data_IF_926699025396
#
_entry.id   IF_926699025396
#
_cell.length_a   1.000
_cell.length_b   1.000
_cell.length_c   1.000
_cell.angle_alpha   90.00
_cell.angle_beta   90.00
_cell.angle_gamma   90.00
#
_symmetry.space_group_name_H-M   'P 1'
#
loop_
_entity.id
_entity.type
_entity.pdbx_description
1 polymer ?
#
# COMPACT_ATOMS: atom_id res chain seq x y z
N UNK A 1 20.51 -4.56 4.92
CA UNK A 1 19.74 -5.43 4.19
C UNK A 1 18.59 -6.14 5.67
N UNK A 2 19.78 -6.60 6.70
CA UNK A 2 18.67 -7.26 8.32
C UNK A 2 18.02 -6.05 8.37
N UNK A 3 17.83 -5.23 8.91
CA UNK A 3 16.78 -4.38 9.88
C UNK A 3 16.13 -3.81 8.12
N UNK A 4 16.12 -3.74 7.20
CA UNK A 4 14.87 -3.89 5.92
C UNK A 4 14.20 -4.86 6.21
N UNK A 5 14.46 -6.25 6.61
CA UNK A 5 13.53 -7.68 6.53
C UNK A 5 13.13 -7.22 7.73
N UNK A 6 13.43 -6.85 9.06
CA UNK A 6 12.99 -6.73 10.17
C UNK A 6 11.82 -5.70 10.03
N UNK A 7 11.92 -4.67 9.15
CA UNK A 7 11.14 -3.53 9.32
C UNK A 7 9.45 -4.21 8.64
N UNK A 8 10.37 -4.87 7.60
CA UNK A 8 8.80 -5.61 6.47
C UNK A 8 8.20 -6.34 7.38
N UNK A 9 8.75 -7.76 8.48
CA UNK A 9 8.06 -8.32 8.91
C UNK A 9 7.21 -8.00 10.12
N UNK A 10 7.92 -7.08 10.97
CA UNK A 10 7.07 -6.02 11.93
C UNK A 10 6.29 -5.47 11.80
N UNK A 11 6.70 -4.50 10.84
CA UNK A 11 5.24 -3.43 10.14
C UNK A 11 3.80 -4.44 10.02
N UNK A 12 4.32 -5.48 8.84
CA UNK A 12 3.50 -6.15 7.66
C UNK A 12 2.11 -6.90 9.12
N UNK A 13 3.10 -7.31 9.62
CA UNK A 13 2.31 -7.81 11.05
C UNK A 13 1.59 -7.50 12.02
N UNK A 14 1.98 -5.89 12.42
CA UNK A 14 1.28 -4.94 13.39
C UNK A 14 0.36 -3.92 12.52
N UNK A 15 0.45 -3.90 11.54
CA UNK A 15 -0.75 -3.60 10.26
C UNK A 15 -1.89 -4.37 10.05
N UNK A 16 -1.57 -5.58 9.63
CA UNK A 16 -2.20 -6.79 9.79
C UNK A 16 -2.89 -6.97 10.96
N UNK A 17 -2.81 -6.91 12.79
CA UNK A 17 -3.32 -7.37 13.14
C UNK A 17 -4.16 -6.19 13.89
N UNK A 18 -3.45 -5.26 13.64
CA UNK A 18 -4.86 -3.56 13.52
C UNK A 18 -5.99 -3.30 12.88
N UNK A 19 -5.62 -3.78 11.49
CA UNK A 19 -6.71 -3.76 10.65
C UNK A 19 -7.31 -4.63 10.13
N UNK A 20 -6.82 -6.13 10.98
CA UNK A 20 -7.67 -7.06 10.54
C UNK A 20 -7.73 -7.55 8.83
N UNK A 21 -5.83 -7.81 8.58
CA UNK A 21 -6.15 -7.63 7.14
C UNK A 21 -5.83 -9.43 6.75
N UNK A 22 -6.21 -9.81 5.93
CA UNK A 22 -5.55 -11.02 5.36
C UNK A 22 -4.62 -10.79 4.44
N UNK A 23 -3.02 -11.22 4.50
CA UNK A 23 -2.48 -11.55 3.15
C UNK A 23 -3.02 -12.19 2.30
N UNK A 24 -2.47 -11.48 1.18
CA UNK A 24 -2.46 -12.43 -0.46
C UNK A 24 -1.99 -11.83 -1.17
N UNK A 25 -1.53 -12.78 -1.69
CA UNK A 25 -0.51 -12.84 -3.07
C UNK A 25 -0.80 -11.83 -4.15
N UNK A 26 0.04 -11.06 -4.33
CA UNK A 26 -0.17 -9.99 -5.60
C UNK A 26 0.15 -10.68 -6.83
N UNK A 27 -0.38 -10.05 -8.36
CA UNK A 27 0.13 -10.01 -9.55
C UNK A 27 1.49 -9.36 -9.37
N UNK A 28 2.22 -9.75 -10.40
CA UNK A 28 3.49 -8.35 -11.05
C UNK A 28 2.95 -7.94 -12.06
N UNK A 29 2.11 -8.61 -12.86
CA UNK A 29 1.24 -8.12 -13.87
C UNK A 29 0.03 -8.46 -14.08
N UNK A 30 -0.92 -7.96 -15.30
CA UNK A 30 -2.37 -7.95 -15.33
C UNK A 30 -2.56 -7.58 -16.67
N UNK A 31 -3.17 -8.42 -17.46
CA UNK A 31 -3.53 -8.57 -18.99
C UNK A 31 -3.88 -6.98 -19.28
N UNK A 32 -3.38 -6.60 -20.05
CA UNK A 32 -3.88 -4.84 -20.26
C UNK A 32 -5.38 -4.69 -21.10
N UNK A 33 -6.25 -4.27 -20.74
CA UNK A 33 -7.40 -3.62 -21.36
C UNK A 33 -8.72 -4.11 -20.36
N UNK A 34 -8.11 -5.01 -19.12
CA UNK A 34 -8.44 -5.15 -17.72
C UNK A 34 -9.24 -4.07 -17.05
N UNK A 35 -8.49 -2.96 -16.94
CA UNK A 35 -9.02 -2.06 -16.25
C UNK A 35 -8.25 -2.05 -14.36
N UNK A 36 -7.61 -3.23 -14.63
CA UNK A 36 -7.12 -3.58 -13.26
C UNK A 36 -5.81 -2.80 -12.58
N UNK A 37 -4.93 -2.83 -13.12
CA UNK A 37 -4.04 -1.72 -13.49
C UNK A 37 -4.58 -0.17 -13.36
N UNK A 38 -3.74 0.43 -12.28
CA UNK A 38 -4.33 2.12 -12.10
C UNK A 38 -3.18 2.70 -13.15
N UNK A 39 -4.01 3.79 -13.63
CA UNK A 39 -3.67 4.63 -14.35
C UNK A 39 -2.83 5.72 -13.53
N UNK A 40 -2.82 5.66 -12.61
CA UNK A 40 -2.28 6.86 -11.67
C UNK A 40 -2.56 8.33 -11.92
N UNK A 41 -2.03 9.11 -12.59
CA UNK A 41 -2.32 10.33 -12.93
C UNK A 41 -3.16 10.15 -14.30
N UNK A 42 -3.37 9.03 -14.75
CA UNK A 42 -3.74 9.22 -16.28
C UNK A 42 -2.99 9.49 -17.43
N UNK A 43 -2.00 9.68 -17.50
CA UNK A 43 -0.35 9.95 -18.32
C UNK A 43 0.71 8.81 -18.17
N UNK A 44 0.75 8.22 -17.13
CA UNK A 44 1.64 7.29 -17.25
C UNK A 44 1.47 6.13 -18.24
N UNK A 45 2.61 6.00 -19.05
CA UNK A 45 2.98 4.03 -19.14
C UNK A 45 3.16 3.43 -18.76
N UNK A 46 2.32 1.73 -18.79
CA UNK A 46 2.79 0.95 -18.12
C UNK A 46 4.07 0.27 -18.74
N UNK A 47 4.72 -0.49 -18.29
CA UNK A 47 5.87 -1.81 -18.72
C UNK A 47 5.00 -2.76 -19.12
N UNK A 48 4.71 -3.02 -20.50
CA UNK A 48 4.41 -4.11 -21.38
C UNK A 48 5.24 -5.04 -22.04
N UNK A 49 4.32 -6.61 -22.20
CA UNK A 49 4.96 -7.56 -22.68
C UNK A 49 3.62 -8.26 -23.78
N UNK A 50 4.50 -8.93 -24.52
CA UNK A 50 3.44 -9.99 -25.12
C UNK A 50 3.83 -11.46 -24.32
N UNK A 51 2.30 -12.19 -23.93
CA UNK A 51 2.66 -13.52 -23.29
C UNK A 51 2.11 -14.39 -24.67
N UNK A 52 3.57 -15.14 -25.16
CA UNK A 52 3.84 -16.35 -26.34
C UNK A 52 2.74 -17.56 -25.97
N UNK A 53 2.15 -17.79 -24.86
CA UNK A 53 1.23 -19.00 -24.67
C UNK A 53 -0.24 -18.46 -24.65
N UNK A 54 -0.77 -16.67 -24.91
CA UNK A 54 -1.96 -16.35 -25.00
C UNK A 54 -2.03 -15.50 -26.69
N UNK A 55 -1.11 -16.83 -27.52
CA UNK A 55 -1.44 -15.46 -28.15
C UNK A 55 -0.86 -14.29 -28.80
N UNK A 56 0.46 -13.85 -27.86
CA UNK A 56 0.87 -12.61 -28.00
C UNK A 56 -0.18 -11.31 -27.23
N UNK A 57 -1.26 -11.81 -26.75
CA UNK A 57 -1.78 -10.95 -25.72
C UNK A 57 -1.20 -10.25 -24.80
N UNK A 58 -1.23 -8.94 -24.86
CA UNK A 58 -0.51 -7.72 -24.28
C UNK A 58 -0.74 -8.21 -22.54
N UNK A 59 0.21 -8.54 -21.77
CA UNK A 59 0.21 -8.11 -20.11
C UNK A 59 1.14 -6.26 -19.87
N UNK A 60 0.92 -5.92 -18.97
CA UNK A 60 1.48 -5.00 -18.07
C UNK A 60 1.73 -4.82 -16.58
N UNK A 61 3.17 -4.56 -16.40
CA UNK A 61 3.52 -4.41 -15.21
C UNK A 61 2.82 -3.65 -14.44
N UNK A 62 2.33 -3.68 -13.29
CA UNK A 62 1.70 -3.12 -12.34
C UNK A 62 2.26 -1.73 -11.66
N UNK A 63 1.13 -0.54 -11.78
CA UNK A 63 1.29 0.49 -11.18
C UNK A 63 0.97 0.74 -9.55
N UNK A 64 -0.28 0.27 -9.64
CA UNK A 64 -1.03 0.07 -8.13
C UNK A 64 -1.62 -0.64 -8.29
N UNK A 65 -2.14 -1.68 -7.50
CA UNK A 65 -3.26 -2.99 -7.16
C UNK A 65 -4.30 -2.48 -6.49
N UNK A 66 -4.78 -1.36 -6.40
CA UNK A 66 -5.79 -0.77 -5.67
C UNK A 66 -7.10 -1.22 -5.96
N UNK A 67 -7.33 -1.01 -7.74
CA UNK A 67 -8.82 -1.83 -8.31
C UNK A 67 -8.78 -3.23 -8.31
N UNK A 68 -7.47 -3.65 -8.23
CA UNK A 68 -7.61 -5.33 -8.56
C UNK A 68 -7.92 -6.00 -6.64
N UNK A 69 -7.30 -5.10 -5.72
CA UNK A 69 -7.84 -5.33 -4.64
C UNK A 69 -9.22 -5.41 -4.07
N UNK A 70 -10.06 -4.15 -4.79
CA UNK A 70 -11.23 -4.38 -4.44
C UNK A 70 -11.99 -5.95 -5.28
N UNK A 71 -11.51 -5.82 -6.22
CA UNK A 71 -12.03 -7.36 -7.24
C UNK A 71 -11.90 -7.98 -6.13
N UNK A 72 -10.71 -8.36 -5.58
CA UNK A 72 -10.09 -9.59 -4.51
C UNK A 72 -10.86 -9.36 -3.48
N UNK A 73 -11.49 -8.00 -2.78
CA UNK A 73 -12.22 -8.59 -1.58
C UNK A 73 -13.77 -9.30 -2.19
N UNK A 74 -14.16 -8.92 -3.26
CA UNK A 74 -15.16 -9.14 -3.50
C UNK A 74 -15.24 -10.76 -4.09
N UNK A 75 -14.69 -11.00 -4.45
CA UNK A 75 -14.10 -12.71 -4.76
C UNK A 75 -13.94 -13.33 -3.74
N UNK A 76 -13.28 -12.77 -2.46
CA UNK A 76 -13.19 -13.67 -1.09
C UNK A 76 -14.32 -13.22 -0.45
N UNK A 77 -15.82 -12.58 -0.67
CA UNK A 77 -16.65 -12.04 0.23
C UNK A 77 -16.26 -11.50 1.50
N UNK A 78 -15.45 -10.80 1.83
CA UNK A 78 -14.47 -10.41 2.67
C UNK A 78 -15.64 -9.09 3.75
N UNK A 79 -15.54 -9.51 4.63
CA UNK A 79 -16.79 -8.77 5.64
C UNK A 79 -16.51 -7.71 6.08
N UNK A 80 -17.66 -6.74 6.34
CA UNK A 80 -17.17 -5.03 6.80
C UNK A 80 -16.00 -5.36 8.31
N UNK A 81 -15.26 -4.53 8.34
CA UNK A 81 -14.02 -4.51 9.43
C UNK A 81 -13.16 -5.22 9.56
N UNK A 82 -12.95 -6.32 8.18
CA UNK A 82 -11.84 -7.15 7.56
C UNK A 82 -11.43 -6.42 6.08
N UNK A 83 -10.26 -6.70 6.12
CA UNK A 83 -9.42 -6.58 4.77
C UNK A 83 -8.29 -7.25 4.53
N UNK A 84 -7.40 -6.87 3.35
CA UNK A 84 -6.54 -7.64 2.57
C UNK A 84 -5.48 -6.84 2.42
N UNK A 85 -4.16 -7.61 2.50
CA UNK A 85 -3.12 -6.35 1.90
C UNK A 85 -2.56 -7.35 1.47
N UNK A 86 -1.57 -6.79 0.65
CA UNK A 86 -0.39 -6.74 -0.42
C UNK A 86 1.15 -6.70 -0.04
N UNK A 87 2.13 -7.29 -0.23
CA UNK A 87 3.30 -6.70 0.17
C UNK A 87 4.20 -7.04 -1.70
N UNK A 88 3.83 -6.04 -2.44
CA UNK A 88 3.77 -6.28 -3.78
C UNK A 88 5.00 -5.10 -4.50
N UNK A 89 4.99 -5.14 -5.68
CA UNK A 89 6.34 -4.60 -6.27
C UNK A 89 5.89 -4.17 -7.78
N UNK A 90 6.23 -3.06 -8.16
CA UNK A 90 5.43 -2.30 -9.08
C UNK A 90 6.65 -1.45 -9.44
N UNK A 91 6.45 -1.33 -11.45
CA UNK A 91 7.16 -0.52 -12.15
C UNK A 91 6.60 1.13 -12.42
N UNK A 92 7.21 1.86 -12.26
CA UNK A 92 6.49 3.62 -12.62
C UNK A 92 7.86 4.29 -13.92
N UNK A 93 7.86 3.54 -14.86
CA UNK A 93 8.34 4.38 -15.61
C UNK A 93 8.93 6.13 -16.10
N UNK A 94 7.85 6.31 -15.67
CA UNK A 94 7.52 7.87 -15.75
C UNK A 94 7.98 8.69 -14.86
N UNK A 95 8.43 7.95 -13.57
CA UNK A 95 8.71 8.41 -12.82
C UNK A 95 10.26 9.55 -12.47
N UNK A 96 10.24 10.81 -12.00
CA UNK A 96 11.28 11.82 -12.00
C UNK A 96 12.16 10.73 -10.64
N UNK A 97 13.29 10.75 -11.00
CA UNK A 97 14.20 10.10 -10.12
C UNK A 97 15.19 11.18 -9.04
N UNK A 98 14.47 11.34 -7.97
CA UNK A 98 15.18 11.97 -6.67
C UNK A 98 15.48 10.93 -5.62
N UNK A 99 16.09 11.31 -4.14
CA UNK A 99 16.13 10.56 -3.32
C UNK A 99 15.35 9.76 -2.86
N UNK A 100 13.93 10.19 -3.16
CA UNK A 100 13.25 9.45 -2.39
C UNK A 100 12.10 9.02 -3.27
N UNK A 101 12.29 9.22 -4.62
CA UNK A 101 11.16 8.47 -5.88
C UNK A 101 12.32 7.73 -7.12
N UNK A 102 11.71 6.41 -6.99
CA UNK A 102 12.18 5.40 -7.55
C UNK A 102 11.65 4.97 -8.70
N UNK A 103 12.13 4.25 -10.04
CA UNK A 103 11.25 3.28 -10.78
C UNK A 103 10.75 2.13 -10.56
N UNK A 104 11.31 1.84 -9.31
CA UNK A 104 10.97 0.63 -8.90
C UNK A 104 10.22 0.73 -7.27
N UNK A 105 9.25 0.07 -7.14
CA UNK A 105 8.51 0.61 -6.29
C UNK A 105 8.38 -0.81 -4.95
N UNK A 106 8.62 -1.12 -4.13
CA UNK A 106 8.75 -2.03 -3.02
C UNK A 106 7.23 -1.50 -1.98
N UNK A 107 5.87 -2.34 -1.91
CA UNK A 107 5.03 -1.36 -1.01
C UNK A 107 4.34 -2.39 -0.37
N UNK A 108 3.96 -1.77 0.58
CA UNK A 108 2.94 -2.44 1.30
C UNK A 108 1.51 -1.86 1.00
N UNK A 109 0.30 -2.49 0.70
CA UNK A 109 -0.43 -1.82 -0.12
C UNK A 109 -2.23 -2.60 0.39
N UNK A 110 -3.05 -1.79 0.93
CA UNK A 110 -4.20 -2.62 1.66
C UNK A 110 -5.37 -2.41 1.46
N UNK A 111 -6.55 -3.09 1.51
CA UNK A 111 -7.88 -2.67 1.12
C UNK A 111 -8.58 -3.17 2.68
N UNK A 112 -9.86 -2.37 3.05
CA UNK A 112 -10.58 -2.34 3.89
C UNK A 112 -11.99 -2.53 3.64
N UNK A 113 -13.09 -3.74 3.59
CA UNK A 113 -14.06 -3.57 3.79
C UNK A 113 -14.84 -2.55 4.91
N UNK A 114 -15.96 -1.69 4.25
CA UNK A 114 -16.14 -1.18 5.18
C UNK A 114 -18.01 -1.31 5.19
N UNK A 115 -18.62 -0.55 5.97
CA UNK A 115 -20.10 -0.37 5.86
C UNK A 115 -20.50 0.93 5.52
N UNK A 116 -21.64 1.48 5.01
CA UNK A 116 -21.43 2.82 4.17
C UNK A 116 -21.66 3.69 5.28
N UNK A 117 -22.23 3.22 6.56
CA UNK A 117 -22.78 4.82 7.59
C UNK A 117 -21.16 4.57 7.88
N UNK A 118 -20.02 3.84 8.31
CA UNK A 118 -18.69 4.42 8.82
C UNK A 118 -18.00 5.01 7.46
N UNK A 119 -18.32 5.51 6.48
CA UNK A 119 -17.64 6.83 5.40
C UNK A 119 -17.81 7.95 5.75
N UNK A 120 -17.17 8.21 7.51
CA UNK A 120 -16.65 9.40 8.28
C UNK A 120 -15.78 9.61 8.52
N UNK A 121 -15.29 11.06 9.02
CA UNK A 121 -14.08 11.76 9.03
C UNK A 121 -13.54 10.86 10.27
N UNK A 122 -14.38 10.48 11.31
CA UNK A 122 -13.87 10.15 12.41
C UNK A 122 -13.21 8.71 12.77
N UNK A 123 -14.31 7.94 11.70
CA UNK A 123 -14.07 6.65 11.16
C UNK A 123 -12.41 6.70 10.67
N UNK A 124 -11.91 7.91 10.06
CA UNK A 124 -11.18 7.92 8.96
C UNK A 124 -9.94 7.95 9.94
N UNK A 125 -10.14 8.92 10.71
CA UNK A 125 -8.95 9.37 11.73
C UNK A 125 -9.16 8.40 12.81
N UNK A 126 -9.96 7.42 13.05
CA UNK A 126 -9.71 6.23 13.88
C UNK A 126 -8.37 5.28 12.79
N UNK A 127 -9.04 5.10 11.71
CA UNK A 127 -8.18 4.20 10.92
C UNK A 127 -6.41 4.68 10.30
N UNK A 128 -6.20 5.62 10.65
CA UNK A 128 -5.64 6.42 10.98
C UNK A 128 -4.33 6.11 12.17
N UNK A 129 -4.87 6.30 13.32
CA UNK A 129 -4.50 6.28 14.63
C UNK A 129 -3.49 5.00 14.58
N UNK A 130 -4.76 3.57 14.10
CA UNK A 130 -4.05 2.24 14.02
C UNK A 130 -3.30 1.91 12.96
N UNK A 131 -3.08 2.92 12.42
CA UNK A 131 -1.96 2.66 11.08
C UNK A 131 -0.79 3.18 11.68
N UNK A 132 -0.89 4.14 12.20
CA UNK A 132 0.15 5.30 13.02
C UNK A 132 0.86 4.76 13.79
N UNK A 133 0.01 3.66 15.21
CA UNK A 133 0.54 2.81 16.04
C UNK A 133 1.36 1.64 15.36
N UNK A 134 1.17 1.12 14.47
CA UNK A 134 1.95 -0.24 13.81
C UNK A 134 3.33 0.64 13.33
N UNK A 135 3.31 1.92 13.16
CA UNK A 135 4.65 2.28 12.37
C UNK A 135 5.40 2.64 14.12
N UNK A 136 4.84 2.93 14.86
CA UNK A 136 5.33 3.37 15.98
C UNK A 136 6.00 2.49 16.69
N UNK A 137 5.25 1.12 16.90
CA UNK A 137 5.50 -0.17 17.17
C UNK A 137 6.92 -0.34 16.57
N UNK A 138 7.00 -0.71 15.40
CA UNK A 138 7.72 -0.98 14.44
C UNK A 138 9.05 -0.41 14.51
N UNK A 139 8.66 1.53 14.79
CA UNK A 139 9.84 2.42 14.76
C UNK A 139 11.08 2.07 16.35
N UNK A 140 9.61 1.81 17.23
CA UNK A 140 10.73 1.43 18.34
C UNK A 140 11.68 0.05 18.39
N UNK A 141 11.01 -1.07 18.15
CA UNK A 141 11.42 -2.20 18.02
C UNK A 141 12.85 -2.15 17.35
N UNK A 142 12.53 -1.37 16.12
CA UNK A 142 13.96 -1.13 14.66
C UNK A 142 14.89 -0.42 16.16
N UNK A 143 14.78 0.41 17.02
CA UNK A 143 15.46 1.42 17.81
C UNK A 143 16.23 -0.12 19.04
N UNK A 144 15.41 -0.59 19.40
CA UNK A 144 16.10 -1.99 20.29
C UNK A 144 17.33 -2.67 19.92
N UNK A 145 17.41 -3.24 18.15
CA UNK A 145 18.00 -4.08 17.80
C UNK A 145 19.01 -3.33 17.06
N UNK A 146 18.42 -1.72 16.79
CA UNK A 146 19.61 -0.85 15.70
C UNK A 146 19.85 0.21 16.79
N UNK A 147 20.11 0.61 17.98
CA UNK A 147 20.33 1.73 18.32
C UNK A 147 20.92 3.08 17.58
N UNK A 148 21.40 2.97 16.71
CA UNK A 148 22.30 3.94 15.57
C UNK A 148 21.18 4.45 15.07
N UNK A 149 19.58 4.08 15.16
CA UNK A 149 18.51 4.26 14.38
C UNK A 149 17.65 5.12 15.25
N UNK A 150 17.61 6.03 15.38
CA UNK A 150 16.96 6.68 16.45
C UNK A 150 15.53 6.88 16.50
N UNK A 151 14.74 6.72 16.69
CA UNK A 151 12.95 7.21 16.77
C UNK A 151 12.78 9.01 16.40
N UNK A 152 12.23 8.89 15.51
CA UNK A 152 12.24 10.04 15.41
C UNK A 152 10.39 11.00 15.18
N UNK A 153 9.63 9.90 14.85
CA UNK A 153 8.03 10.03 15.18
C UNK A 153 7.34 10.59 16.61
N UNK A 154 6.62 11.33 15.96
CA UNK A 154 6.07 12.29 16.91
C UNK A 154 5.24 11.22 17.93
N UNK A 155 4.89 11.66 19.05
CA UNK A 155 3.84 10.91 19.83
C UNK A 155 2.53 11.05 19.95
N UNK A 156 2.01 11.75 19.18
CA UNK A 156 0.80 11.90 18.17
C UNK A 156 0.94 12.26 17.14
N UNK A 157 -0.44 12.11 15.87
CA UNK A 157 -0.43 12.68 14.78
C UNK A 157 -1.29 13.66 14.95
N UNK A 158 -0.92 14.70 13.74
CA UNK A 158 -2.14 16.23 13.69
C UNK A 158 -2.73 15.81 12.56
N UNK A 159 -3.85 15.94 12.07
CA UNK A 159 -4.96 16.28 11.09
C UNK A 159 -4.91 17.56 10.74
N UNK A 160 -4.51 17.76 9.80
CA UNK A 160 -5.35 18.89 9.22
C UNK A 160 -5.67 19.25 7.65
N UNK A 161 -6.63 20.06 7.52
CA UNK A 161 -7.05 19.94 6.06
C UNK A 161 -6.44 20.49 5.41
N UNK A 162 -6.97 19.68 4.05
CA UNK A 162 -6.00 20.37 2.89
C UNK A 162 -6.28 21.78 2.50
N UNK A 163 -7.41 22.28 2.62
CA UNK A 163 -7.30 24.30 2.73
C UNK A 163 -6.49 24.71 3.58
N UNK A 164 -6.31 24.11 4.65
CA UNK A 164 -5.44 25.07 5.79
C UNK A 164 -4.25 24.69 5.63
N UNK A 165 -3.78 23.80 5.01
CA UNK A 165 -3.01 23.19 4.41
C UNK A 165 -1.98 24.20 3.64
N UNK A 166 -2.72 24.36 2.59
CA UNK A 166 -2.53 25.25 1.53
C UNK A 166 -2.42 26.88 1.93
N UNK A 167 -2.56 27.34 2.91
CA UNK A 167 -2.46 28.44 3.75
C UNK A 167 -1.32 28.29 4.68
N UNK A 168 -0.50 27.49 4.68
CA UNK A 168 0.74 27.40 5.96
C UNK A 168 1.91 27.58 4.17
#
# INVERSE_FOLDING_TARGET
EKAIKQVKDMFQNNLSAQLALLRVTAPIAVMKDTGLNDDLNGVERAVTFPIKSLDNATAEVVHSLAKWKRLKLAQLRTPAGRGIYTDMNALRPEEEIDNIHSIYVDQWDWEQTILPEQRTVAFLKQTVRRIYESIKVTENKLYVEFPQIRPQLPEQIHFIHSEELLQM
#
